data_IF_431391631419
#
_entry.id   IF_431391631419
#
_cell.length_a   1.000
_cell.length_b   1.000
_cell.length_c   1.000
_cell.angle_alpha   90.00
_cell.angle_beta   90.00
_cell.angle_gamma   90.00
#
_symmetry.space_group_name_H-M   'P 1'
#
loop_
_entity.id
_entity.type
_entity.pdbx_description
1 polymer ?
#
# COMPACT_ATOMS: atom_id res chain seq x y z
N UNK A 1 -27.39 21.63 22.00
CA UNK A 1 -26.22 21.17 22.39
C UNK A 1 -24.84 21.53 21.76
N UNK A 2 -24.14 22.54 21.71
CA UNK A 2 -23.18 23.07 20.54
C UNK A 2 -22.44 21.95 20.11
N UNK A 3 -22.44 21.47 19.19
CA UNK A 3 -21.48 20.54 18.63
C UNK A 3 -20.63 21.39 17.11
N UNK A 4 -19.62 22.08 17.63
CA UNK A 4 -18.77 23.02 17.02
C UNK A 4 -18.01 22.13 16.04
N UNK A 5 -19.20 21.56 14.75
CA UNK A 5 -18.66 21.22 13.76
C UNK A 5 -17.77 21.81 12.62
N UNK A 6 -17.21 21.45 11.66
CA UNK A 6 -16.48 22.14 10.66
C UNK A 6 -17.68 22.65 10.01
N UNK A 7 -17.59 24.07 9.48
CA UNK A 7 -18.54 24.83 8.48
C UNK A 7 -18.59 24.17 7.11
N UNK A 8 -19.50 23.84 6.47
CA UNK A 8 -19.80 23.59 4.51
C UNK A 8 -18.58 23.99 3.74
N UNK A 9 -18.28 25.34 4.15
CA UNK A 9 -16.75 26.11 3.92
C UNK A 9 -15.43 25.15 4.43
N UNK A 10 -15.20 24.82 5.00
CA UNK A 10 -14.30 24.59 5.95
C UNK A 10 -14.20 22.82 5.33
N UNK A 11 -14.95 22.11 5.58
CA UNK A 11 -15.57 20.83 4.82
C UNK A 11 -15.04 20.74 3.11
N UNK A 12 -14.99 21.97 2.34
CA UNK A 12 -14.94 22.18 0.83
C UNK A 12 -13.67 22.44 0.60
N UNK A 13 -13.15 23.29 1.84
CA UNK A 13 -11.63 23.56 1.52
C UNK A 13 -10.42 22.59 1.66
N UNK A 14 -11.17 21.11 2.88
CA UNK A 14 -10.65 20.11 2.99
C UNK A 14 -10.34 18.84 1.61
N UNK A 15 -12.11 18.84 1.27
CA UNK A 15 -12.05 18.03 0.06
C UNK A 15 -11.27 18.42 -1.13
N UNK A 16 -11.47 20.00 -1.54
CA UNK A 16 -10.40 20.47 -2.76
C UNK A 16 -9.08 20.33 -2.26
N UNK A 17 -8.04 20.46 -0.77
CA UNK A 17 -7.21 19.91 -0.94
C UNK A 17 -6.63 18.84 -0.78
N UNK A 18 -7.64 17.76 -0.42
CA UNK A 18 -7.33 16.14 -0.91
C UNK A 18 -7.47 15.94 -2.17
N UNK A 19 -8.25 16.27 -2.73
CA UNK A 19 -8.29 16.40 -4.31
C UNK A 19 -7.21 16.74 -5.52
N UNK A 20 -6.12 17.99 -4.37
CA UNK A 20 -4.96 18.49 -5.45
C UNK A 20 -3.98 17.48 -4.57
N UNK A 21 -3.73 16.74 -3.22
CA UNK A 21 -3.12 15.80 -3.06
C UNK A 21 -2.68 14.29 -4.19
N UNK A 22 -4.52 14.19 -4.36
CA UNK A 22 -4.79 12.79 -4.97
C UNK A 22 -4.13 12.65 -6.07
N UNK A 23 -4.42 14.71 -7.40
CA UNK A 23 -3.88 14.62 -8.52
C UNK A 23 -2.51 14.95 -8.46
N UNK A 24 -1.26 14.71 -7.08
CA UNK A 24 -0.26 14.75 -7.44
C UNK A 24 0.89 13.29 -7.32
N UNK A 25 -0.80 12.50 -6.96
CA UNK A 25 -0.26 11.17 -7.13
C UNK A 25 -0.95 10.37 -8.48
N UNK A 26 -1.29 11.17 -9.36
CA UNK A 26 -1.80 10.83 -10.43
C UNK A 26 -2.95 9.72 -10.73
N UNK A 27 -3.56 10.44 -9.54
CA UNK A 27 -5.14 9.28 -8.98
C UNK A 27 -6.27 10.55 -8.84
N UNK A 28 -7.27 9.88 -9.56
CA UNK A 28 -8.66 10.61 -9.01
C UNK A 28 -8.90 10.38 -7.31
N UNK A 29 -8.72 9.33 -6.85
CA UNK A 29 -8.77 9.25 -5.32
C UNK A 29 -7.74 9.40 -4.61
N UNK A 30 -7.85 9.06 -3.50
CA UNK A 30 -6.88 9.74 -2.17
C UNK A 30 -6.10 8.12 -1.81
N UNK A 31 -4.99 7.85 -2.34
CA UNK A 31 -4.36 6.84 -2.12
C UNK A 31 -3.29 7.13 -0.50
N UNK A 32 -2.85 5.78 0.05
CA UNK A 32 -1.69 5.61 0.79
C UNK A 32 -0.42 6.79 0.56
N UNK A 33 0.07 6.38 -0.78
CA UNK A 33 0.95 7.83 -1.31
C UNK A 33 0.70 9.15 -0.75
N UNK A 34 -0.61 9.42 -1.78
CA UNK A 34 -1.03 10.81 -1.42
C UNK A 34 -1.59 10.81 0.19
N UNK A 35 -1.80 10.03 0.86
CA UNK A 35 -1.37 10.82 2.51
C UNK A 35 -0.54 10.34 2.93
N UNK A 36 0.72 9.82 2.92
CA UNK A 36 2.12 9.83 2.72
C UNK A 36 2.39 11.00 2.90
N UNK A 37 2.31 11.66 1.35
CA UNK A 37 2.36 12.79 0.99
C UNK A 37 1.95 14.45 1.98
N UNK A 38 0.76 14.05 2.21
CA UNK A 38 -0.02 14.73 3.16
C UNK A 38 0.57 15.13 4.52
N UNK A 39 1.45 13.98 5.32
CA UNK A 39 2.16 14.30 6.54
C UNK A 39 3.76 14.29 6.76
N UNK A 40 3.92 14.40 5.04
CA UNK A 40 5.31 15.03 5.17
C UNK A 40 5.22 17.18 5.10
N UNK A 41 4.53 16.91 4.33
CA UNK A 41 4.34 18.48 3.37
C UNK A 41 4.15 19.68 4.81
N UNK A 42 2.88 19.05 5.35
CA UNK A 42 2.77 19.39 6.36
C UNK A 42 2.74 19.47 8.27
N UNK A 43 3.29 20.32 8.59
CA UNK A 43 4.38 20.38 10.28
C UNK A 43 3.53 19.65 11.31
N UNK A 44 2.15 19.67 11.15
CA UNK A 44 1.00 18.82 12.60
C UNK A 44 0.82 17.42 11.99
N UNK A 45 0.96 17.25 10.86
CA UNK A 45 0.55 16.09 9.74
C UNK A 45 1.70 14.98 10.23
N UNK A 46 3.37 15.79 10.51
CA UNK A 46 4.41 14.83 10.20
C UNK A 46 3.93 13.83 11.95
N UNK A 47 3.49 14.48 13.12
CA UNK A 47 3.09 13.43 13.84
C UNK A 47 2.91 12.14 13.46
N UNK A 48 1.53 12.37 12.38
CA UNK A 48 1.00 11.44 12.15
C UNK A 48 1.47 10.47 11.25
N UNK A 49 2.65 10.35 10.77
CA UNK A 49 3.28 9.71 9.74
C UNK A 49 3.39 8.00 9.60
N UNK A 50 3.34 7.89 10.98
CA UNK A 50 3.62 6.44 11.27
C UNK A 50 2.09 5.68 11.25
N UNK A 51 1.16 6.55 11.91
CA UNK A 51 -0.11 5.95 12.35
C UNK A 51 -0.88 6.13 10.66
N UNK A 52 -0.67 7.19 9.82
CA UNK A 52 -1.17 7.45 8.58
C UNK A 52 -1.81 6.29 8.04
N UNK A 53 -0.37 5.34 7.37
CA UNK A 53 -0.81 4.38 6.46
C UNK A 53 -1.26 2.99 7.46
N UNK A 54 -1.09 3.02 8.63
CA UNK A 54 -0.97 1.84 9.73
C UNK A 54 -2.39 1.39 10.30
N UNK A 55 -3.22 3.13 10.48
CA UNK A 55 -4.16 2.76 11.46
C UNK A 55 -5.24 4.08 10.89
N UNK A 56 -4.80 5.09 10.23
CA UNK A 56 -5.91 6.11 9.86
C UNK A 56 -6.08 6.14 8.38
N UNK A 57 -5.39 5.26 7.43
CA UNK A 57 -5.96 5.74 6.09
C UNK A 57 -6.56 3.92 5.99
N UNK A 58 -6.22 3.12 6.37
CA UNK A 58 -7.12 1.39 6.23
C UNK A 58 -8.52 2.14 6.97
N UNK A 59 -8.92 2.37 7.77
CA UNK A 59 -10.01 2.99 8.35
C UNK A 59 -11.17 3.72 7.64
N UNK A 60 -10.52 4.42 6.71
CA UNK A 60 -11.02 5.48 5.97
C UNK A 60 -11.32 5.32 4.31
N UNK A 61 -10.47 4.17 3.71
CA UNK A 61 -10.82 3.29 2.72
C UNK A 61 -12.01 3.34 2.39
N UNK A 62 -12.51 2.84 1.33
CA UNK A 62 -14.02 2.48 0.75
C UNK A 62 -14.75 0.94 1.02
N UNK A 63 -13.37 0.29 1.08
CA UNK A 63 -13.06 -1.03 1.25
C UNK A 63 -12.04 -1.55 1.97
N UNK A 64 -11.80 -2.91 2.64
CA UNK A 64 -10.43 -3.34 2.67
C UNK A 64 -9.63 -3.30 1.44
N UNK A 65 -10.26 -4.07 0.59
CA UNK A 65 -9.78 -4.86 -0.90
C UNK A 65 -9.16 -3.65 -1.90
N UNK A 66 -9.94 -2.25 -1.61
CA UNK A 66 -9.50 -1.44 -2.75
C UNK A 66 -8.55 -0.52 -1.56
N UNK A 67 -7.21 0.04 -3.17
CA UNK A 67 -6.16 0.13 -2.42
C UNK A 67 -6.44 2.51 -2.54
N UNK A 68 -7.54 2.37 -2.48
CA UNK A 68 -7.95 4.03 -2.66
C UNK A 68 -9.11 4.14 -1.37
N UNK A 69 -9.36 5.60 -0.98
CA UNK A 69 -10.66 6.34 -0.45
C UNK A 69 -11.15 6.93 -1.45
N UNK A 70 -12.54 7.05 -1.97
CA UNK A 70 -12.90 7.93 -3.23
C UNK A 70 -13.47 9.52 -2.23
N UNK A 71 -12.89 10.27 -2.56
CA UNK A 71 -12.96 11.47 -2.09
C UNK A 71 -14.66 12.32 -2.05
N UNK A 72 -14.95 11.64 -1.04
CA UNK A 72 -16.58 12.26 -0.58
C UNK A 72 -16.50 13.31 0.71
N UNK A 73 -17.27 14.33 1.17
CA UNK A 73 -17.81 15.49 1.89
C UNK A 73 -17.59 14.34 3.14
N UNK A 74 -18.40 13.23 2.94
CA UNK A 74 -18.61 12.28 4.66
C UNK A 74 -17.25 12.00 4.70
N UNK A 75 -16.48 11.21 4.03
CA UNK A 75 -15.05 10.71 3.84
C UNK A 75 -14.50 11.31 4.35
N UNK A 76 -13.65 12.73 3.98
CA UNK A 76 -13.24 12.88 4.34
C UNK A 76 -13.27 13.73 5.70
N UNK A 77 -14.08 14.41 6.07
CA UNK A 77 -14.41 14.34 7.47
C UNK A 77 -14.25 13.10 8.27
N UNK A 78 -14.70 11.90 7.90
CA UNK A 78 -14.29 10.96 8.95
C UNK A 78 -12.43 10.74 9.19
N UNK A 79 -11.92 11.50 7.69
CA UNK A 79 -10.03 10.99 7.50
C UNK A 79 -9.77 12.24 8.87
N UNK A 80 -10.31 13.61 8.57
CA UNK A 80 -10.04 14.56 9.30
C UNK A 80 -10.39 13.99 10.86
N UNK A 81 -11.27 13.73 11.46
CA UNK A 81 -11.78 13.32 12.85
C UNK A 81 -10.44 12.35 13.16
N UNK A 82 -10.51 11.06 12.16
CA UNK A 82 -9.84 9.87 12.63
C UNK A 82 -8.03 10.91 12.70
N UNK A 83 -7.79 11.40 11.93
CA UNK A 83 -6.18 12.03 11.93
C UNK A 83 -5.93 12.88 13.51
N UNK A 84 -7.63 13.41 13.87
CA UNK A 84 -7.47 13.93 15.15
C UNK A 84 -7.40 13.81 16.14
N UNK A 85 -8.28 12.42 16.51
CA UNK A 85 -8.13 11.24 17.74
C UNK A 85 -6.87 10.72 17.90
N UNK A 86 -6.39 10.52 16.70
CA UNK A 86 -4.61 10.15 16.63
C UNK A 86 -3.53 10.64 17.35
N UNK A 87 -3.84 11.70 17.02
CA UNK A 87 -3.07 13.44 17.12
C UNK A 87 -3.17 13.28 18.92
N UNK A 88 -4.63 13.72 18.87
CA UNK A 88 -5.18 13.79 21.01
C UNK A 88 -4.42 12.56 21.82
N UNK A 89 -4.61 11.51 20.75
CA UNK A 89 -3.95 10.14 21.58
C UNK A 89 -1.88 10.45 21.98
N UNK A 90 -1.38 10.48 20.93
CA UNK A 90 0.02 11.04 20.76
C UNK A 90 0.13 12.06 21.90
N UNK A 91 -0.65 13.21 21.72
CA UNK A 91 0.05 14.32 22.55
C UNK A 91 -1.04 14.30 23.66
N UNK A 92 -1.70 13.10 24.75
CA UNK A 92 -1.79 12.91 26.14
C UNK A 92 -2.95 13.40 26.56
N UNK A 93 -3.68 13.66 25.09
CA UNK A 93 -4.76 14.74 26.11
C UNK A 93 -4.88 16.04 25.99
N UNK A 94 -3.42 16.47 25.79
CA UNK A 94 -3.36 18.48 25.57
C UNK A 94 -4.36 18.85 24.94
N UNK A 95 -5.19 19.84 25.29
CA UNK A 95 -6.20 20.19 25.01
C UNK A 95 -5.89 21.07 23.29
N UNK A 96 -6.36 21.52 22.14
CA UNK A 96 -6.31 22.30 21.62
C UNK A 96 -5.92 23.31 22.04
N UNK A 97 -5.21 24.30 20.75
CA UNK A 97 -4.51 25.60 21.15
C UNK A 97 -6.62 26.44 21.48
N UNK A 98 -6.02 26.86 22.62
CA UNK A 98 -7.37 28.05 23.01
C UNK A 98 -8.59 28.52 22.03
N UNK A 99 -9.81 27.89 21.85
CA UNK A 99 -10.69 27.93 20.96
C UNK A 99 -10.68 27.31 19.68
N UNK A 100 -9.84 26.44 19.53
CA UNK A 100 -10.19 25.97 18.32
C UNK A 100 -9.91 23.88 18.22
N UNK A 101 -10.90 22.87 17.45
CA UNK A 101 -10.75 21.76 17.98
C UNK A 101 -9.57 21.59 17.17
N UNK A 102 -9.00 20.23 17.06
CA UNK A 102 -7.92 19.46 16.75
C UNK A 102 -8.07 18.97 15.21
N UNK A 103 -9.61 19.00 14.52
CA UNK A 103 -9.46 19.45 13.03
C UNK A 103 -9.38 20.25 12.37
N UNK A 104 -9.63 21.68 13.16
CA UNK A 104 -9.70 22.49 12.55
C UNK A 104 -8.41 23.30 12.34
N UNK A 105 -7.88 22.67 13.55
CA UNK A 105 -6.17 22.92 13.64
C UNK A 105 -5.12 22.26 12.60
N UNK A 106 -5.54 21.02 11.96
CA UNK A 106 -5.25 19.84 10.96
C UNK A 106 -5.85 20.57 9.67
N UNK A 107 -6.63 21.27 10.03
CA UNK A 107 -7.35 21.68 8.36
C UNK A 107 -6.13 22.91 7.89
N UNK A 108 -6.31 24.10 9.05
CA UNK A 108 -5.18 25.20 8.76
C UNK A 108 -3.73 24.70 8.36
N UNK A 109 -3.36 23.80 9.09
CA UNK A 109 -2.28 22.99 8.95
C UNK A 109 -1.91 22.44 7.58
N UNK A 110 -3.35 21.50 7.20
CA UNK A 110 -3.31 21.69 5.98
C UNK A 110 -2.61 22.58 4.06
N UNK A 111 -1.77 22.91 4.23
CA UNK A 111 -1.54 23.45 3.08
C UNK A 111 -1.66 22.65 1.85
N UNK A 112 -2.32 23.69 0.78
CA UNK A 112 -2.48 23.30 -0.17
C UNK A 112 -0.91 22.81 -1.25
N UNK A 113 -0.65 21.61 -2.23
CA UNK A 113 0.69 21.70 -2.21
C UNK A 113 0.58 21.95 -3.86
N UNK A 114 2.23 22.72 -4.04
CA UNK A 114 2.34 22.91 -5.00
C UNK A 114 2.71 22.27 -6.29
N UNK A 115 2.03 21.90 -7.22
CA UNK A 115 2.73 20.91 -8.37
C UNK A 115 3.58 20.95 -9.24
N UNK A 116 4.55 22.44 -9.17
CA UNK A 116 6.21 22.85 -9.55
C UNK A 116 6.84 22.00 -9.38
N UNK A 117 7.72 21.09 -10.14
CA UNK A 117 8.84 20.27 -10.03
C UNK A 117 8.16 18.71 -10.09
N UNK A 118 6.96 18.15 -9.55
CA UNK A 118 7.01 16.58 -9.26
C UNK A 118 7.67 15.75 -10.26
N UNK A 119 8.50 15.09 -10.06
CA UNK A 119 8.92 13.84 -10.96
C UNK A 119 8.01 13.09 -10.73
N UNK A 120 7.28 12.56 -12.26
CA UNK A 120 6.46 12.11 -12.60
C UNK A 120 7.45 10.44 -12.37
N UNK A 121 6.35 9.65 -12.08
CA UNK A 121 6.23 8.49 -11.19
C UNK A 121 6.16 7.73 -12.63
N UNK A 122 7.43 6.55 -12.77
CA UNK A 122 7.74 5.96 -14.46
C UNK A 122 7.00 4.48 -13.76
N UNK A 123 6.10 4.82 -15.16
CA UNK A 123 4.77 3.75 -15.63
C UNK A 123 5.69 2.08 -15.67
N UNK A 124 6.82 2.22 -15.89
CA UNK A 124 7.52 0.98 -15.86
C UNK A 124 7.53 0.43 -14.46
N UNK A 125 6.64 -0.65 -14.11
CA UNK A 125 6.43 -1.00 -12.73
C UNK A 125 7.89 -2.05 -12.98
N UNK A 126 8.90 -2.02 -11.44
CA UNK A 126 9.63 -3.05 -11.35
C UNK A 126 9.53 -4.45 -12.14
N UNK A 127 8.37 -4.37 -12.70
CA UNK A 127 8.03 -6.03 -13.48
C UNK A 127 9.16 -6.34 -14.72
N UNK A 128 9.60 -5.47 -15.11
CA UNK A 128 10.59 -5.04 -16.62
C UNK A 128 11.70 -6.41 -15.72
N UNK A 129 12.37 -6.11 -14.70
CA UNK A 129 13.46 -6.82 -14.66
C UNK A 129 13.26 -8.42 -14.06
N UNK A 130 11.98 -8.79 -13.89
CA UNK A 130 11.47 -10.12 -13.14
C UNK A 130 11.81 -10.87 -14.26
N UNK A 131 11.51 -11.24 -15.19
CA UNK A 131 12.04 -12.26 -16.28
C UNK A 131 13.12 -11.81 -16.94
N UNK A 132 13.63 -11.10 -17.04
CA UNK A 132 15.17 -10.54 -17.40
C UNK A 132 16.11 -11.63 -17.16
N UNK A 133 16.19 -12.83 -18.00
CA UNK A 133 17.86 -13.84 -17.19
C UNK A 133 19.23 -13.26 -18.01
N UNK A 134 18.67 -12.07 -19.11
CA UNK A 134 20.37 -11.51 -18.77
C UNK A 134 21.23 -11.13 -17.95
N UNK A 135 20.33 -10.78 -16.72
CA UNK A 135 20.99 -10.27 -15.28
C UNK A 135 21.18 -11.79 -14.41
N UNK A 136 21.49 -13.11 -14.86
CA UNK A 136 21.66 -13.77 -13.83
C UNK A 136 22.83 -14.49 -14.31
N UNK A 137 23.92 -14.22 -13.12
CA UNK A 137 25.17 -14.81 -13.14
C UNK A 137 25.46 -15.80 -11.89
N UNK A 138 26.35 -16.96 -12.65
CA UNK A 138 26.88 -17.69 -11.92
C UNK A 138 25.67 -18.98 -11.97
N UNK A 139 25.46 -19.59 -10.57
CA UNK A 139 24.69 -21.16 -10.26
C UNK A 139 23.30 -20.23 -10.52
N UNK A 140 22.65 -19.19 -11.08
CA UNK A 140 21.55 -19.38 -11.23
C UNK A 140 21.38 -19.06 -12.51
N UNK A 141 22.49 -18.12 -13.47
CA UNK A 141 22.13 -18.80 -14.92
C UNK A 141 22.06 -20.24 -15.34
N UNK A 142 22.38 -21.44 -14.68
CA UNK A 142 22.05 -22.54 -15.10
C UNK A 142 21.02 -23.06 -14.96
N UNK A 143 20.11 -22.14 -13.99
CA UNK A 143 19.35 -22.92 -13.41
C UNK A 143 17.64 -22.51 -14.72
N UNK A 144 17.65 -21.22 -15.25
CA UNK A 144 16.83 -21.12 -16.16
C UNK A 144 17.53 -20.81 -17.84
N UNK A 145 16.27 -21.07 -18.79
CA UNK A 145 16.41 -20.82 -20.22
C UNK A 145 16.55 -19.66 -20.42
N UNK A 146 16.60 -19.25 -21.78
CA UNK A 146 16.73 -17.95 -22.10
C UNK A 146 15.58 -17.09 -22.18
N UNK A 147 14.25 -17.82 -22.39
CA UNK A 147 13.06 -17.50 -21.90
C UNK A 147 12.45 -17.63 -20.38
N UNK A 148 13.40 -17.75 -19.11
CA UNK A 148 13.05 -17.17 -17.99
C UNK A 148 12.44 -18.90 -17.61
N UNK A 149 12.28 -19.48 -18.43
CA UNK A 149 11.33 -20.86 -17.49
C UNK A 149 12.55 -21.95 -16.94
N UNK A 150 12.28 -21.73 -15.56
CA UNK A 150 12.85 -23.02 -14.99
C UNK A 150 13.49 -24.59 -15.52
N UNK A 151 14.88 -24.71 -15.46
CA UNK A 151 15.65 -26.06 -16.19
C UNK A 151 14.74 -26.80 -15.23
N UNK A 152 14.00 -27.91 -15.14
CA UNK A 152 12.95 -28.48 -14.39
C UNK A 152 14.11 -29.89 -13.81
N UNK A 153 13.88 -29.43 -12.48
CA UNK A 153 14.46 -30.56 -11.97
C UNK A 153 14.17 -32.00 -11.81
N UNK A 154 15.31 -32.66 -12.20
CA UNK A 154 15.39 -34.35 -12.62
C UNK A 154 14.41 -34.54 -13.46
N UNK A 155 14.88 -35.19 -14.61
CA UNK A 155 13.92 -36.11 -15.42
C UNK A 155 12.96 -37.33 -14.67
N UNK A 156 11.91 -36.82 -14.76
CA UNK A 156 10.92 -37.82 -14.13
C UNK A 156 11.16 -39.04 -14.62
N UNK A 157 11.94 -39.82 -14.35
CA UNK A 157 12.26 -41.30 -14.32
C UNK A 157 11.55 -42.00 -13.39
N UNK A 158 10.05 -41.80 -13.78
CA UNK A 158 9.29 -42.79 -13.24
C UNK A 158 9.33 -44.01 -13.49
N UNK A 159 10.03 -44.77 -12.74
CA UNK A 159 10.49 -46.23 -12.80
C UNK A 159 8.97 -46.78 -12.60
N UNK A 160 7.90 -47.13 -13.73
CA UNK A 160 7.36 -47.73 -13.98
C UNK A 160 7.00 -49.42 -12.95
N UNK A 161 7.80 -50.26 -12.29
CA UNK A 161 8.22 -51.06 -11.68
C UNK A 161 6.70 -50.90 -10.47
N UNK A 162 5.47 -51.16 -10.94
CA UNK A 162 4.46 -51.02 -10.10
C UNK A 162 4.63 -51.84 -8.57
N UNK A 163 4.38 -50.49 -7.80
CA UNK A 163 3.76 -50.88 -6.14
C UNK A 163 3.36 -52.80 -6.29
N UNK A 164 4.25 -53.77 -5.59
CA UNK A 164 4.04 -54.92 -5.00
C UNK A 164 5.38 -55.34 -4.71
N UNK A 165 5.65 -54.81 -2.92
CA UNK A 165 6.57 -55.50 -2.25
C UNK A 165 6.54 -56.78 -1.86
N UNK A 166 6.25 -58.03 -2.75
CA UNK A 166 5.83 -59.24 -2.47
C UNK A 166 6.19 -60.60 -3.16
N UNK A 167 7.42 -60.16 -4.19
CA UNK A 167 7.92 -61.42 -4.50
C UNK A 167 8.95 -61.75 -4.94
N UNK A 168 9.66 -62.15 -3.61
CA UNK A 168 10.70 -62.64 -3.56
C UNK A 168 11.18 -64.03 -4.61
N UNK A 169 10.88 -63.62 -5.61
CA UNK A 169 11.22 -64.60 -6.81
C UNK A 169 10.75 -63.68 -8.52
N UNK A 170 11.93 -62.82 -8.34
CA UNK A 170 12.30 -62.39 -9.82
C UNK A 170 13.57 -63.33 -10.22
N UNK A 171 13.62 -63.31 -11.70
CA UNK A 171 14.88 -64.10 -12.29
C UNK A 171 15.16 -65.64 -11.83
N UNK A 172 14.47 -66.07 -11.09
CA UNK A 172 14.53 -67.83 -10.57
C UNK A 172 14.47 -69.03 -11.55
N UNK A 173 14.19 -68.63 -12.30
CA UNK A 173 13.26 -69.57 -13.85
C UNK A 173 14.29 -69.64 -15.22
N UNK A 174 15.71 -70.19 -15.20
CA UNK A 174 16.28 -70.51 -16.30
C UNK A 174 17.54 -71.33 -15.84
N UNK A 175 17.30 -72.29 -15.56
CA UNK A 175 17.41 -73.60 -14.90
C UNK A 175 16.60 -75.09 -15.20
N UNK A 176 16.73 -75.14 -16.26
CA UNK A 176 16.35 -76.58 -16.99
C UNK A 176 16.30 -76.83 -18.38
#
# INVERSE_FOLDING_TARGET
>A
MASGGLSDEEVSELVDKLKQYAKLAHKENLTSQATGKITKDNLLWKELRTDMDSSIFPVCKDDKTKPFMTITKEKSMKFLAKSAEKLEAKRKGKKPPEGSTWEKELLKNLKGTQLTGVTKESKSGNVKGMTDTSAYTGMHANKFDKDGKGLGGADARVDNSGYVGAYKGKDTYDKK
#
